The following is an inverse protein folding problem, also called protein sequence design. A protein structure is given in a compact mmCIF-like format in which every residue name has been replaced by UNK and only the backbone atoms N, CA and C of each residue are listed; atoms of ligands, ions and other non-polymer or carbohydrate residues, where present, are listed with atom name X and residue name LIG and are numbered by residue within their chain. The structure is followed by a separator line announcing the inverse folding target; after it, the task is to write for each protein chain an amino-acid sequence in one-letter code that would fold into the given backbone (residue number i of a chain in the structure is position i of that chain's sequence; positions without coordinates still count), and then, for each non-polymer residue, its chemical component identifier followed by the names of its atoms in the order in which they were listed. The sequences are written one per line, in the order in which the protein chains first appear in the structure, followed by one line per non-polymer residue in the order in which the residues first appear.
data_IF_349906428640
#
_entry.id   IF_349906428640
#
_cell.length_a   1.000
_cell.length_b   1.000
_cell.length_c   1.000
_cell.angle_alpha   90.00
_cell.angle_beta   90.00
_cell.angle_gamma   90.00
#
_symmetry.space_group_name_H-M   'P 1'
#
loop_
_entity.id
_entity.type
_entity.pdbx_description
1 polymer ?
#
# COMPACT_ATOMS: atom_id res chain seq x y z
N UNK A 1 -66.15 -41.23 -12.13
CA UNK A 1 -65.17 -40.55 -11.48
C UNK A 1 -64.38 -39.55 -12.68
N UNK A 2 -65.14 -38.42 -12.72
CA UNK A 2 -65.04 -37.39 -13.57
C UNK A 2 -65.55 -35.80 -13.30
N UNK A 3 -65.16 -35.36 -12.50
CA UNK A 3 -65.09 -34.12 -11.80
C UNK A 3 -64.97 -33.24 -10.65
N UNK A 4 -64.03 -34.29 -9.91
CA UNK A 4 -63.33 -33.34 -8.89
C UNK A 4 -62.09 -32.61 -9.11
N UNK A 5 -61.21 -33.24 -9.85
CA UNK A 5 -59.84 -32.94 -10.35
C UNK A 5 -59.30 -31.48 -11.29
N UNK A 6 -60.67 -31.03 -11.70
CA UNK A 6 -60.58 -29.38 -12.44
C UNK A 6 -60.51 -28.33 -11.66
N UNK A 7 -61.06 -28.84 -10.26
CA UNK A 7 -60.62 -27.36 -9.78
C UNK A 7 -60.00 -26.92 -8.86
N UNK A 8 -58.59 -27.67 -8.84
CA UNK A 8 -57.21 -27.83 -7.69
C UNK A 8 -56.04 -26.66 -8.30
N UNK A 9 -56.46 -26.74 -9.76
CA UNK A 9 -55.51 -26.35 -10.61
C UNK A 9 -55.05 -25.08 -10.87
N UNK A 10 -56.18 -24.21 -10.28
CA UNK A 10 -56.27 -22.50 -10.43
C UNK A 10 -55.55 -21.97 -9.69
N UNK A 11 -55.40 -22.76 -8.37
CA UNK A 11 -55.01 -21.75 -7.32
C UNK A 11 -53.38 -22.03 -7.22
N UNK A 12 -52.95 -22.79 -7.71
CA UNK A 12 -51.28 -23.09 -7.31
C UNK A 12 -50.77 -22.13 -8.69
N UNK A 13 -51.23 -22.15 -9.52
CA UNK A 13 -50.40 -20.97 -10.61
C UNK A 13 -50.34 -19.62 -9.91
N UNK A 14 -51.34 -19.27 -8.83
CA UNK A 14 -51.36 -17.56 -8.60
C UNK A 14 -50.33 -17.66 -7.35
N UNK A 15 -49.68 -18.20 -6.61
CA UNK A 15 -49.10 -18.69 -5.39
C UNK A 15 -47.02 -18.54 -5.75
N UNK A 16 -46.77 -18.63 -6.61
CA UNK A 16 -45.56 -19.08 -7.78
C UNK A 16 -45.03 -17.68 -8.38
N UNK A 17 -45.98 -17.15 -8.24
CA UNK A 17 -45.18 -15.80 -8.56
C UNK A 17 -45.23 -14.22 -7.70
N UNK A 18 -45.00 -14.82 -6.54
CA UNK A 18 -44.41 -14.07 -5.58
C UNK A 18 -42.52 -13.37 -6.33
N UNK A 19 -42.72 -12.82 -6.96
CA UNK A 19 -41.49 -11.92 -7.88
C UNK A 19 -40.68 -11.53 -6.68
N UNK A 20 -39.19 -11.84 -6.47
CA UNK A 20 -38.08 -11.45 -6.35
C UNK A 20 -38.01 -10.29 -6.93
N UNK A 21 -38.87 -9.37 -6.81
CA UNK A 21 -38.55 -8.09 -7.58
C UNK A 21 -37.02 -7.71 -7.24
N UNK A 22 -35.68 -8.17 -8.01
CA UNK A 22 -34.70 -7.83 -8.29
C UNK A 22 -35.08 -6.13 -7.97
N UNK A 23 -34.60 -5.62 -7.35
CA UNK A 23 -35.03 -3.87 -7.34
C UNK A 23 -33.93 -3.44 -8.18
N UNK A 24 -34.21 -3.49 -9.56
CA UNK A 24 -33.83 -3.26 -10.81
C UNK A 24 -33.31 -1.18 -10.24
N UNK A 25 -32.38 -0.92 -9.45
CA UNK A 25 -32.21 0.12 -9.42
C UNK A 25 -31.76 0.63 -10.95
N UNK A 26 -32.50 1.46 -11.36
CA UNK A 26 -32.35 2.24 -12.89
C UNK A 26 -30.94 2.74 -12.46
N UNK A 27 -30.05 1.87 -13.66
CA UNK A 27 -28.59 2.64 -13.53
C UNK A 27 -28.69 4.70 -13.37
N UNK A 28 -28.41 4.98 -12.90
CA UNK A 28 -27.80 6.74 -12.59
C UNK A 28 -27.37 7.05 -13.67
N UNK A 29 -26.06 6.64 -14.69
CA UNK A 29 -25.95 6.82 -15.64
C UNK A 29 -24.98 5.74 -16.51
N UNK A 30 -25.38 5.68 -17.88
CA UNK A 30 -24.60 4.54 -18.52
C UNK A 30 -23.95 5.08 -19.71
N UNK A 31 -22.75 4.68 -20.12
CA UNK A 31 -21.96 4.45 -20.95
C UNK A 31 -21.17 3.42 -21.58
N UNK A 32 -21.15 3.05 -23.21
CA UNK A 32 -20.54 1.91 -24.10
C UNK A 32 -19.69 2.67 -24.93
N UNK A 33 -18.19 2.21 -24.58
CA UNK A 33 -16.87 2.06 -24.73
C UNK A 33 -17.10 1.82 -26.03
N UNK A 34 -16.12 2.19 -27.22
CA UNK A 34 -15.36 1.71 -28.51
C UNK A 34 -15.54 0.26 -28.43
N UNK A 35 -14.98 -0.51 -27.56
CA UNK A 35 -14.58 -1.64 -27.46
C UNK A 35 -15.78 -2.41 -27.12
N UNK A 36 -16.60 -1.91 -26.73
CA UNK A 36 -18.26 -2.41 -26.42
C UNK A 36 -18.58 -2.73 -25.13
N UNK A 37 -17.48 -2.33 -24.19
CA UNK A 37 -17.83 -2.42 -22.84
C UNK A 37 -18.44 -1.11 -22.31
N UNK A 38 -19.91 -1.95 -21.50
CA UNK A 38 -20.52 -1.12 -20.39
C UNK A 38 -19.87 -0.26 -19.24
N UNK A 39 -19.99 0.85 -19.27
CA UNK A 39 -19.96 1.03 -18.03
C UNK A 39 -21.44 2.06 -17.23
N UNK A 40 -21.71 1.79 -15.71
CA UNK A 40 -22.74 1.74 -15.22
C UNK A 40 -22.48 2.01 -14.37
N UNK A 41 -23.57 3.10 -13.54
CA UNK A 41 -23.70 3.14 -12.10
C UNK A 41 -24.93 3.81 -11.76
N UNK A 42 -24.72 2.97 -10.41
CA UNK A 42 -26.05 3.15 -9.10
C UNK A 42 -25.89 4.59 -8.09
N UNK A 43 -24.63 5.19 -8.76
CA UNK A 43 -24.39 6.28 -7.77
C UNK A 43 -24.61 7.55 -7.89
N UNK A 44 -25.23 8.17 -7.02
CA UNK A 44 -25.80 9.80 -6.78
C UNK A 44 -24.44 10.40 -7.79
N UNK A 45 -23.59 10.40 -6.82
CA UNK A 45 -22.00 10.75 -7.02
C UNK A 45 -21.45 10.45 -8.72
N UNK A 46 -21.85 9.65 -9.09
CA UNK A 46 -21.30 8.59 -10.84
C UNK A 46 -22.33 9.23 -11.58
N UNK A 47 -23.43 10.06 -11.45
CA UNK A 47 -24.46 10.33 -12.53
C UNK A 47 -24.64 10.66 -13.91
N UNK A 48 -23.09 10.99 -14.30
CA UNK A 48 -22.60 11.86 -15.56
C UNK A 48 -22.49 10.75 -16.65
N UNK A 49 -22.60 10.72 -17.63
CA UNK A 49 -22.18 10.01 -19.03
C UNK A 49 -20.48 10.27 -18.68
N UNK A 50 -20.11 12.09 -18.62
CA UNK A 50 -18.52 12.21 -18.93
C UNK A 50 -17.98 11.86 -17.76
N UNK A 51 -18.35 11.08 -16.95
CA UNK A 51 -17.67 10.97 -15.45
C UNK A 51 -17.39 9.17 -15.60
N UNK A 52 -18.37 8.51 -16.08
CA UNK A 52 -17.92 7.43 -16.78
C UNK A 52 -17.12 7.09 -17.94
N UNK A 53 -16.98 8.26 -18.87
CA UNK A 53 -16.10 8.18 -20.23
C UNK A 53 -14.39 8.27 -19.26
N UNK A 54 -14.49 8.90 -18.76
CA UNK A 54 -13.19 9.30 -17.54
C UNK A 54 -12.78 8.34 -16.85
N UNK A 55 -13.81 7.51 -16.08
CA UNK A 55 -13.73 5.85 -15.65
C UNK A 55 -13.14 5.22 -16.76
N UNK A 56 -13.42 5.17 -18.34
CA UNK A 56 -13.01 4.69 -18.70
C UNK A 56 -11.61 4.82 -19.48
N UNK A 57 -11.61 6.19 -19.85
CA UNK A 57 -10.15 6.65 -20.27
C UNK A 57 -9.07 5.80 -18.63
N UNK A 58 -9.52 5.65 -17.37
CA UNK A 58 -8.92 5.42 -16.59
C UNK A 58 -8.28 3.86 -16.59
N UNK A 59 -9.34 3.01 -17.22
CA UNK A 59 -9.39 1.60 -17.55
C UNK A 59 -8.12 1.76 -18.71
N UNK A 60 -8.09 2.71 -19.55
CA UNK A 60 -7.55 2.66 -21.12
C UNK A 60 -5.78 3.02 -20.60
N UNK A 61 -5.80 3.48 -19.14
CA UNK A 61 -4.37 4.17 -18.79
C UNK A 61 -3.52 3.05 -18.47
N UNK A 62 -4.06 1.47 -18.05
CA UNK A 62 -3.38 0.50 -17.67
C UNK A 62 -3.01 -0.34 -18.64
N UNK A 63 -2.21 -0.89 -18.92
CA UNK A 63 -1.61 -1.86 -20.11
C UNK A 63 -2.24 -2.93 -20.17
N UNK A 64 -3.07 -2.70 -21.73
CA UNK A 64 -3.82 -4.54 -21.92
C UNK A 64 -3.60 -4.67 -23.31
N UNK A 65 -4.29 -5.70 -23.15
CA UNK A 65 -4.21 -6.40 -24.96
C UNK A 65 -5.56 -6.65 -25.63
N UNK A 66 -5.50 -7.74 -25.98
CA UNK A 66 -6.65 -8.42 -26.56
C UNK A 66 -7.74 -8.86 -26.02
N UNK A 67 -7.13 -9.28 -24.34
CA UNK A 67 -8.06 -9.44 -23.16
C UNK A 67 -9.04 -8.06 -23.03
N UNK A 68 -8.84 -7.02 -23.29
CA UNK A 68 -10.12 -6.33 -22.88
C UNK A 68 -11.26 -6.40 -23.76
N UNK A 69 -10.70 -7.34 -24.74
CA UNK A 69 -11.99 -7.94 -25.51
C UNK A 69 -13.10 -8.45 -24.94
N UNK A 70 -12.87 -8.99 -23.45
CA UNK A 70 -14.05 -10.00 -23.14
C UNK A 70 -14.17 -9.10 -21.47
N UNK A 71 -13.72 -7.95 -21.36
CA UNK A 71 -14.76 -7.22 -20.52
C UNK A 71 -15.81 -6.56 -20.75
N UNK A 72 -16.98 -7.59 -20.57
CA UNK A 72 -18.04 -6.78 -20.38
C UNK A 72 -18.95 -5.83 -19.84
N UNK A 73 -18.21 -4.94 -18.92
CA UNK A 73 -18.81 -4.07 -18.05
C UNK A 73 -18.01 -4.32 -17.12
N UNK A 74 -17.99 -2.45 -16.68
CA UNK A 74 -17.75 -1.80 -15.44
C UNK A 74 -18.85 -1.07 -14.76
N UNK A 75 -19.11 -1.41 -13.14
CA UNK A 75 -19.92 -1.13 -12.45
C UNK A 75 -19.70 -0.37 -11.32
N UNK A 76 -20.31 1.16 -11.42
CA UNK A 76 -19.98 1.90 -9.12
C UNK A 76 -21.32 1.87 -9.05
N UNK A 77 -21.08 0.56 -7.91
CA UNK A 77 -22.29 1.08 -7.18
C UNK A 77 -22.09 1.35 -5.63
N UNK A 78 -22.96 1.94 -5.08
CA UNK A 78 -23.09 3.11 -3.62
C UNK A 78 -22.83 2.28 -2.66
N UNK A 79 -23.18 1.07 -2.56
CA UNK A 79 -22.91 0.02 -1.24
C UNK A 79 -21.47 -0.87 -1.33
N UNK A 80 -21.32 -1.63 -0.11
CA UNK A 80 -20.62 -1.98 0.34
C UNK A 80 -21.03 -3.82 0.38
N UNK A 81 -21.29 -4.21 -0.87
CA UNK A 81 -22.74 -5.36 -0.60
C UNK A 81 -21.87 -6.57 0.08
N UNK A 82 -20.45 -6.42 0.29
CA UNK A 82 -19.42 -7.73 0.91
C UNK A 82 -18.82 -7.07 1.94
N UNK A 83 -19.06 -5.90 2.40
CA UNK A 83 -18.41 -5.05 3.14
C UNK A 83 -17.69 -4.28 2.94
N UNK A 84 -17.10 -3.27 3.48
CA UNK A 84 -16.02 -2.15 4.13
C UNK A 84 -14.69 -2.64 3.52
N UNK A 85 -14.16 -3.48 3.73
CA UNK A 85 -12.69 -3.81 3.33
C UNK A 85 -12.87 -4.43 2.00
N UNK A 86 -13.77 -4.58 1.55
CA UNK A 86 -14.02 -4.78 -0.22
C UNK A 86 -14.46 -3.75 -0.78
N UNK A 87 -13.18 -3.00 -1.93
CA UNK A 87 -13.47 -2.13 -2.48
C UNK A 87 -13.87 -2.22 -4.20
N UNK A 88 -14.00 -3.01 -4.51
CA UNK A 88 -14.09 -3.61 -5.46
C UNK A 88 -14.59 -5.20 -5.75
N UNK A 89 -14.80 -6.01 -6.60
CA UNK A 89 -15.05 -7.41 -7.13
C UNK A 89 -14.87 -7.67 -8.52
N UNK A 90 -14.11 -8.57 -8.65
CA UNK A 90 -13.83 -9.07 -10.63
C UNK A 90 -14.41 -10.64 -10.60
N UNK A 91 -15.65 -10.52 -11.28
CA UNK A 91 -16.61 -11.77 -11.61
C UNK A 91 -16.22 -12.63 -12.81
N UNK A 92 -15.42 -13.28 -12.86
CA UNK A 92 -14.67 -14.13 -13.60
C UNK A 92 -16.01 -15.66 -14.01
N UNK A 93 -15.93 -15.76 -15.32
CA UNK A 93 -16.35 -17.11 -15.52
C UNK A 93 -16.24 -17.63 -16.46
N UNK A 94 -16.37 -19.34 -16.73
CA UNK A 94 -15.69 -19.96 -18.33
C UNK A 94 -16.78 -20.66 -18.30
N UNK A 95 -16.70 -20.72 -19.62
CA UNK A 95 -17.16 -22.10 -20.31
C UNK A 95 -16.31 -23.42 -20.60
N UNK A 96 -16.54 -24.76 -21.13
CA UNK A 96 -15.78 -25.73 -21.16
C UNK A 96 -16.54 -25.63 -23.12
N UNK A 97 -15.87 -26.32 -24.00
CA UNK A 97 -16.47 -26.54 -25.07
C UNK A 97 -16.40 -28.09 -25.37
N UNK A 98 -17.08 -28.73 -26.29
CA UNK A 98 -16.81 -29.80 -27.20
C UNK A 98 -15.22 -30.93 -26.83
N UNK A 99 -14.48 -30.25 -26.59
CA UNK A 99 -13.30 -30.69 -26.59
C UNK A 99 -12.53 -30.64 -25.09
N UNK A 100 -13.72 -30.31 -24.31
CA UNK A 100 -13.14 -30.03 -22.61
C UNK A 100 -12.33 -29.15 -23.05
N UNK A 101 -12.11 -27.84 -23.44
CA UNK A 101 -11.56 -26.81 -23.64
C UNK A 101 -11.99 -25.81 -22.65
N UNK A 102 -11.19 -25.35 -21.52
CA UNK A 102 -12.15 -24.24 -21.05
C UNK A 102 -11.99 -22.30 -21.79
N UNK A 103 -12.56 -21.66 -21.76
CA UNK A 103 -12.54 -20.37 -22.55
C UNK A 103 -13.05 -19.82 -21.29
N UNK A 104 -12.39 -18.29 -21.34
CA UNK A 104 -13.32 -17.29 -20.82
C UNK A 104 -14.23 -17.03 -21.06
N UNK A 105 -15.38 -16.27 -20.36
CA UNK A 105 -16.64 -15.38 -20.89
C UNK A 105 -16.17 -14.48 -20.33
N UNK A 106 -17.42 -13.48 -20.81
CA UNK A 106 -17.21 -12.15 -20.61
C UNK A 106 -17.24 -11.89 -19.41
N UNK A 107 -16.29 -11.13 -18.52
CA UNK A 107 -16.30 -10.67 -17.08
C UNK A 107 -16.64 -9.44 -17.17
N UNK A 108 -16.56 -9.06 -15.70
CA UNK A 108 -17.42 -7.88 -15.14
C UNK A 108 -16.91 -7.31 -13.97
N UNK A 109 -16.49 -6.05 -14.18
CA UNK A 109 -15.84 -5.21 -12.68
C UNK A 109 -16.83 -4.60 -12.13
N UNK A 110 -17.34 -4.57 -10.47
CA UNK A 110 -17.32 -4.03 -9.56
C UNK A 110 -16.83 -2.96 -8.84
N UNK A 111 -17.17 -2.03 -8.88
CA UNK A 111 -16.44 -0.82 -7.99
C UNK A 111 -17.67 -0.15 -6.71
N UNK A 112 -16.80 -0.36 -5.69
CA UNK A 112 -17.78 -0.09 -4.43
C UNK A 112 -17.81 0.82 -4.05
N UNK A 113 -18.95 1.42 -3.13
CA UNK A 113 -18.43 2.70 -2.39
C UNK A 113 -18.76 4.24 -3.32
N UNK A 114 -19.34 4.18 -4.38
CA UNK A 114 -19.12 5.46 -5.13
C UNK A 114 -19.54 6.77 -4.76
N UNK A 115 -20.74 6.61 -3.73
CA UNK A 115 -21.14 8.03 -2.89
C UNK A 115 -19.86 8.40 -1.80
N UNK A 116 -18.89 8.00 -1.57
CA UNK A 116 -17.52 7.87 -0.79
C UNK A 116 -16.42 8.15 -1.77
N UNK A 117 -16.47 7.60 -2.66
CA UNK A 117 -15.52 7.52 -3.63
C UNK A 117 -15.72 7.94 -4.58
N UNK A 118 -16.08 9.49 -4.83
CA UNK A 118 -16.63 10.02 -5.92
C UNK A 118 -15.68 10.77 -7.02
N UNK A 119 -14.65 10.14 -7.46
CA UNK A 119 -13.21 10.39 -8.09
C UNK A 119 -12.69 9.35 -8.84
N UNK A 120 -12.48 9.71 -10.39
CA UNK A 120 -11.53 9.02 -10.82
C UNK A 120 -10.52 7.95 -10.26
N UNK A 121 -10.11 9.18 -9.27
CA UNK A 121 -8.61 8.96 -8.83
C UNK A 121 -8.55 7.88 -7.24
N UNK A 122 -9.52 8.25 -6.52
CA UNK A 122 -10.24 7.51 -5.47
C UNK A 122 -10.66 5.96 -5.85
N UNK A 123 -11.28 5.45 -7.38
CA UNK A 123 -11.40 4.58 -7.88
C UNK A 123 -10.21 3.51 -8.74
N UNK A 124 -9.17 4.28 -8.87
CA UNK A 124 -8.38 4.14 -10.44
C UNK A 124 -7.30 2.99 -9.52
N UNK A 125 -7.07 2.80 -8.14
CA UNK A 125 -6.41 1.55 -7.66
C UNK A 125 -7.22 0.38 -7.79
N UNK A 126 -8.29 0.70 -7.49
CA UNK A 126 -9.21 -0.76 -7.10
C UNK A 126 -9.62 -0.94 -8.78
N UNK A 127 -9.85 -0.07 -9.67
CA UNK A 127 -9.87 -0.32 -11.33
C UNK A 127 -9.06 -1.14 -11.63
N UNK A 128 -7.70 -1.01 -11.23
CA UNK A 128 -6.35 -1.42 -12.05
C UNK A 128 -6.24 -2.81 -10.98
N UNK A 129 -6.95 -3.24 -9.87
CA UNK A 129 -6.58 -4.55 -8.99
C UNK A 129 -7.47 -5.54 -10.10
N UNK A 130 -9.16 -5.25 -10.03
CA UNK A 130 -9.96 -5.99 -10.64
C UNK A 130 -9.48 -6.23 -11.81
N UNK A 131 -9.18 -5.34 -12.91
CA UNK A 131 -8.91 -5.34 -13.71
C UNK A 131 -7.29 -6.51 -14.29
N UNK A 132 -6.52 -6.47 -12.99
CA UNK A 132 -5.43 -7.27 -12.75
C UNK A 132 -5.77 -8.72 -12.79
N UNK A 133 -6.77 -9.17 -12.23
CA UNK A 133 -7.28 -9.97 -12.36
C UNK A 133 -8.32 -10.70 -13.46
N UNK A 134 -8.84 -10.05 -13.97
CA UNK A 134 -9.27 -9.75 -15.80
C UNK A 134 -8.29 -10.73 -16.24
N UNK A 135 -7.17 -9.51 -16.43
CA UNK A 135 -5.98 -10.31 -17.40
C UNK A 135 -5.16 -11.53 -17.11
N UNK A 136 -4.95 -11.57 -15.84
CA UNK A 136 -4.51 -12.85 -15.31
C UNK A 136 -5.07 -14.28 -15.51
N UNK A 137 -6.22 -14.02 -15.11
CA UNK A 137 -7.25 -14.86 -16.17
C UNK A 137 -7.61 -15.26 -17.13
N UNK A 138 -7.64 -14.17 -18.06
CA UNK A 138 -7.43 -14.90 -19.01
C UNK A 138 -6.11 -15.45 -20.08
N UNK A 139 -5.07 -15.29 -19.53
CA UNK A 139 -3.62 -15.11 -20.14
C UNK A 139 -3.08 -17.00 -19.39
N UNK A 140 -3.91 -16.99 -18.13
CA UNK A 140 -4.12 -18.26 -17.75
C UNK A 140 -5.09 -19.20 -18.30
N UNK A 141 -6.06 -19.03 -18.66
CA UNK A 141 -6.86 -20.09 -19.28
C UNK A 141 -6.70 -20.37 -21.02
N UNK A 142 -5.56 -18.87 -21.42
CA UNK A 142 -5.58 -19.21 -22.59
C UNK A 142 -4.03 -19.64 -22.86
N UNK A 143 -3.09 -19.49 -21.88
CA UNK A 143 -1.77 -20.46 -22.08
C UNK A 143 -2.03 -21.88 -21.50
N UNK A 144 -2.26 -21.67 -20.14
CA UNK A 144 -2.40 -22.75 -19.34
C UNK A 144 -3.44 -23.95 -19.55
N UNK A 145 -4.40 -23.55 -20.34
CA UNK A 145 -5.69 -24.08 -20.80
C UNK A 145 -6.46 -23.85 -18.88
N UNK A 146 -6.14 -23.40 -18.03
CA UNK A 146 -7.27 -23.41 -16.88
C UNK A 146 -6.83 -22.37 -16.41
N UNK A 147 -7.77 -21.87 -15.01
CA UNK A 147 -7.74 -20.26 -14.30
C UNK A 147 -6.82 -20.48 -13.38
N UNK A 148 -6.04 -19.88 -12.62
CA UNK A 148 -4.96 -19.22 -11.67
C UNK A 148 -6.18 -19.72 -10.27
N UNK A 149 -7.32 -19.87 -10.38
CA UNK A 149 -7.97 -20.25 -9.69
C UNK A 149 -8.74 -21.78 -9.39
N UNK A 150 -8.22 -22.47 -9.85
CA UNK A 150 -8.65 -23.87 -10.49
C UNK A 150 -7.85 -24.64 -9.06
N UNK A 151 -8.13 -25.36 -8.48
CA UNK A 151 -8.30 -25.80 -6.76
C UNK A 151 -7.67 -26.95 -7.14
N UNK A 152 -7.68 -27.72 -8.23
CA UNK A 152 -6.27 -28.91 -8.30
C UNK A 152 -5.31 -28.47 -9.08
N UNK A 153 -5.49 -27.55 -9.77
CA UNK A 153 -4.33 -27.11 -10.77
C UNK A 153 -3.41 -25.64 -10.78
N UNK A 154 -4.06 -24.90 -9.64
CA UNK A 154 -3.37 -23.68 -10.00
C UNK A 154 -2.04 -23.87 -9.58
N UNK A 155 -1.13 -24.56 -8.90
CA UNK A 155 0.01 -24.56 -8.67
C UNK A 155 0.97 -25.40 -9.88
N UNK A 156 0.08 -25.59 -11.29
CA UNK A 156 0.40 -26.13 -12.09
C UNK A 156 0.75 -24.71 -12.91
N UNK A 157 0.05 -23.56 -12.65
CA UNK A 157 -0.38 -22.46 -13.55
C UNK A 157 1.23 -21.96 -13.44
N UNK A 158 1.19 -21.37 -15.04
CA UNK A 158 2.66 -20.54 -15.33
C UNK A 158 2.61 -19.02 -14.34
N UNK A 159 2.24 -18.88 -13.75
CA UNK A 159 2.14 -17.49 -12.83
C UNK A 159 2.49 -17.78 -11.57
N UNK A 160 2.01 -19.21 -11.10
CA UNK A 160 2.24 -19.14 -9.59
C UNK A 160 3.56 -20.13 -9.58
N UNK A 161 4.56 -20.64 -10.83
CA UNK A 161 6.00 -21.16 -11.20
C UNK A 161 6.66 -19.62 -11.08
N UNK A 162 6.62 -18.89 -11.93
CA UNK A 162 7.31 -17.69 -12.20
C UNK A 162 6.89 -17.06 -10.93
N UNK A 163 6.39 -16.85 -10.16
CA UNK A 163 6.00 -16.25 -8.72
C UNK A 163 6.94 -17.03 -7.70
N UNK A 164 7.12 -18.26 -8.03
CA UNK A 164 7.83 -19.16 -6.75
C UNK A 164 6.69 -19.99 -6.16
N UNK A 165 5.49 -19.41 -6.33
CA UNK A 165 4.42 -19.94 -5.06
C UNK A 165 4.20 -21.42 -5.13
N UNK A 166 4.17 -21.72 -6.31
CA UNK A 166 3.90 -23.32 -6.58
C UNK A 166 4.15 -24.39 -5.86
N UNK A 167 4.85 -24.46 -4.64
CA UNK A 167 5.07 -24.88 -3.74
C UNK A 167 4.86 -24.58 -2.37
N UNK A 168 4.49 -23.15 -1.85
CA UNK A 168 3.75 -22.33 -0.80
C UNK A 168 2.91 -22.94 -0.54
N UNK A 169 2.92 -23.41 1.09
CA UNK A 169 1.82 -23.81 1.73
C UNK A 169 0.91 -23.17 2.16
N UNK A 170 0.63 -21.40 2.28
CA UNK A 170 0.42 -20.74 3.02
C UNK A 170 -0.82 -20.46 1.49
N UNK A 171 -0.11 -20.28 0.50
CA UNK A 171 -0.78 -19.88 -0.52
C UNK A 171 -2.23 -21.10 -0.96
N UNK A 172 -3.19 -20.06 -1.20
CA UNK A 172 -5.00 -20.66 -1.12
C UNK A 172 -5.03 -21.76 -0.13
N UNK A 173 -4.62 -21.67 1.20
CA UNK A 173 -5.23 -22.72 2.46
C UNK A 173 -5.40 -21.65 3.19
N UNK A 174 -5.10 -20.67 3.69
CA UNK A 174 -5.65 -19.45 4.59
C UNK A 174 -7.06 -18.44 3.63
N UNK A 175 -7.91 -18.85 4.89
CA UNK A 175 -8.83 -17.60 4.60
C UNK A 175 -8.31 -15.96 4.38
N UNK A 176 -6.95 -15.82 4.57
CA UNK A 176 -6.19 -14.68 4.83
C UNK A 176 -6.07 -14.07 2.96
N UNK A 177 -6.89 -13.22 2.97
CA UNK A 177 -6.96 -12.66 0.95
C UNK A 177 -5.30 -12.57 0.53
N UNK A 178 -4.66 -11.71 1.37
CA UNK A 178 -3.32 -11.80 1.01
C UNK A 178 -2.55 -12.76 -0.03
N UNK A 179 -3.08 -14.10 0.86
CA UNK A 179 -2.76 -15.64 0.27
C UNK A 179 -2.99 -16.18 -0.60
N UNK A 180 -4.71 -15.34 -1.35
CA UNK A 180 -5.08 -15.78 -2.35
C UNK A 180 -3.94 -15.49 -3.47
N UNK A 181 -3.79 -16.41 -4.78
CA UNK A 181 -3.00 -16.51 -5.92
C UNK A 181 -3.64 -15.59 -6.59
N UNK A 182 -5.03 -15.23 -7.15
CA UNK A 182 -5.65 -14.10 -7.84
C UNK A 182 -5.11 -13.30 -7.44
N UNK A 183 -5.60 -12.52 -5.82
CA UNK A 183 -5.12 -11.38 -5.10
C UNK A 183 -3.47 -11.17 -5.01
N UNK A 184 -2.89 -12.15 -5.16
CA UNK A 184 -1.52 -11.47 -5.48
C UNK A 184 -1.19 -11.27 -7.01
N UNK A 185 -1.90 -11.80 -7.78
CA UNK A 185 -2.06 -11.64 -8.92
C UNK A 185 -2.33 -10.70 -9.07
N UNK A 186 -3.42 -9.99 -9.11
CA UNK A 186 -3.96 -8.52 -9.59
C UNK A 186 -2.96 -7.59 -8.63
N UNK A 187 -2.16 -7.68 -7.29
CA UNK A 187 -1.41 -6.66 -6.87
C UNK A 187 -0.56 -6.52 -7.70
N UNK A 188 0.30 -7.65 -8.34
CA UNK A 188 1.50 -7.84 -9.36
C UNK A 188 0.95 -7.29 -10.43
N UNK A 189 0.35 -7.54 -11.06
CA UNK A 189 -0.22 -6.61 -12.27
C UNK A 189 -0.63 -4.67 -11.89
N UNK A 190 -1.55 -4.48 -10.98
CA UNK A 190 -1.13 -2.84 -10.15
C UNK A 190 0.36 -2.65 -10.36
N UNK A 191 1.33 -3.38 -9.66
CA UNK A 191 2.42 -2.78 -9.86
C UNK A 191 3.28 -2.54 -11.29
N UNK A 192 3.12 -3.67 -12.11
CA UNK A 192 4.18 -3.43 -13.41
C UNK A 192 3.42 -2.89 -14.04
N UNK A 193 1.55 -2.99 -14.01
CA UNK A 193 1.09 -2.71 -15.53
C UNK A 193 -0.34 -1.99 -15.33
N UNK A 194 -0.46 -1.36 -13.84
CA UNK A 194 -1.89 -0.38 -13.24
C UNK A 194 -1.06 0.82 -13.57
N UNK A 195 -2.15 1.84 -14.28
CA UNK A 195 -2.33 3.35 -14.68
C UNK A 195 -1.21 3.96 -13.85
N UNK A 196 -0.87 5.15 -14.06
CA UNK A 196 0.05 6.11 -13.38
C UNK A 196 -1.15 6.51 -12.34
N UNK A 197 -2.33 6.80 -12.46
CA UNK A 197 -2.84 7.00 -11.45
C UNK A 197 -3.63 5.93 -9.98
N UNK A 198 -3.30 5.02 -10.40
CA UNK A 198 -3.46 3.93 -9.84
C UNK A 198 -2.08 3.73 -8.81
N UNK A 199 -0.94 4.31 -9.22
CA UNK A 199 0.26 4.21 -8.81
C UNK A 199 0.40 5.15 -8.42
N UNK A 200 -0.48 6.55 -8.25
CA UNK A 200 0.11 7.72 -6.94
C UNK A 200 0.65 7.78 -6.10
N UNK A 201 2.06 8.27 -6.00
CA UNK A 201 2.73 9.00 -4.97
C UNK A 201 1.69 9.69 -4.19
N UNK A 202 1.76 9.80 -2.56
CA UNK A 202 1.16 9.94 -1.33
C UNK A 202 2.45 10.88 -1.15
N UNK A 203 2.59 12.00 -0.55
CA UNK A 203 3.54 12.76 0.26
C UNK A 203 2.99 12.48 1.71
N UNK A 204 3.84 11.86 2.99
CA UNK A 204 3.71 11.96 3.66
C UNK A 204 5.03 12.81 4.50
N UNK A 205 4.11 13.90 5.49
CA UNK A 205 5.06 14.64 6.01
C UNK A 205 6.38 14.02 7.10
N UNK A 206 7.15 14.09 7.72
CA UNK A 206 7.58 13.36 8.77
C UNK A 206 7.13 14.33 10.14
N UNK A 207 7.01 13.40 10.91
CA UNK A 207 6.73 13.79 12.25
C UNK A 207 7.41 14.95 13.26
N UNK A 208 9.34 13.81 13.27
CA UNK A 208 9.86 15.30 13.69
C UNK A 208 10.01 16.13 13.00
N UNK A 209 10.29 16.38 11.80
CA UNK A 209 10.25 17.79 11.77
C UNK A 209 9.64 18.70 11.23
N UNK A 210 7.84 17.80 11.38
CA UNK A 210 7.18 18.64 12.08
C UNK A 210 7.62 19.35 13.83
N UNK A 211 7.33 18.42 14.54
CA UNK A 211 7.72 18.96 15.90
C UNK A 211 9.16 20.23 16.39
N UNK A 212 10.05 19.71 15.48
CA UNK A 212 11.18 20.62 15.40
C UNK A 212 10.55 22.16 14.95
N UNK A 213 9.79 22.01 13.94
CA UNK A 213 9.31 23.49 13.47
C UNK A 213 7.83 23.99 14.56
N UNK A 214 8.11 23.30 15.38
CA UNK A 214 6.57 23.50 16.42
C UNK A 214 5.27 23.74 15.87
N UNK A 215 4.90 23.00 14.84
CA UNK A 215 3.95 22.44 14.49
C UNK A 215 3.87 21.13 14.98
N UNK A 216 1.72 21.03 15.02
CA UNK A 216 1.45 19.85 15.83
C UNK A 216 0.81 18.91 15.20
N UNK A 217 1.67 17.96 15.59
CA UNK A 217 1.23 16.54 15.14
C UNK A 217 -0.39 16.19 14.92
N UNK A 218 -1.00 16.68 13.61
CA UNK A 218 -2.42 15.83 13.62
C UNK A 218 -2.36 14.36 12.96
N UNK A 219 -3.39 13.93 12.97
CA UNK A 219 -3.41 13.07 12.70
C UNK A 219 -3.21 12.34 11.48
N UNK A 220 -2.50 11.07 11.13
CA UNK A 220 -1.90 10.89 9.68
C UNK A 220 -3.18 10.14 9.39
N UNK A 221 -4.11 10.99 8.21
CA UNK A 221 -4.74 10.53 7.23
C UNK A 221 -4.25 9.55 6.11
N UNK A 222 -4.11 8.28 5.85
CA UNK A 222 -3.48 7.36 4.93
C UNK A 222 -4.53 6.12 5.37
N UNK A 223 -4.82 5.41 4.16
CA UNK A 223 -5.56 4.19 3.71
C UNK A 223 -4.49 3.31 2.96
N UNK A 224 -4.96 2.27 2.89
CA UNK A 224 -4.58 0.81 1.76
C UNK A 224 -4.65 1.05 0.62
N UNK A 225 -5.18 2.10 0.04
CA UNK A 225 -5.71 2.16 -1.16
C UNK A 225 -4.01 3.40 -1.43
N UNK A 226 -3.42 3.71 -1.16
CA UNK A 226 -2.24 4.76 -0.82
C UNK A 226 -1.06 3.77 -1.72
N UNK A 227 -0.96 3.71 -3.09
CA UNK A 227 0.18 2.81 -3.40
C UNK A 227 1.66 2.82 -2.35
N UNK A 228 1.91 3.77 -2.49
CA UNK A 228 3.81 4.24 -2.02
C UNK A 228 3.49 4.11 -0.91
N UNK A 229 2.45 3.49 0.21
CA UNK A 229 2.30 2.88 1.51
C UNK A 229 2.15 1.55 1.35
N UNK A 230 1.33 1.02 0.52
CA UNK A 230 0.67 -0.22 0.14
C UNK A 230 0.40 -0.76 -1.25
N UNK A 231 2.19 -1.16 -1.68
CA UNK A 231 2.32 -1.47 -3.10
C UNK A 231 1.46 -2.49 -3.58
N UNK A 232 1.82 -3.58 -2.23
CA UNK A 232 0.96 -5.02 -2.28
C UNK A 232 0.40 -5.44 -1.12
N UNK A 233 -0.52 -5.90 -0.52
CA UNK A 233 -1.12 -6.55 0.75
C UNK A 233 -0.42 -7.52 1.38
N UNK A 234 0.37 -8.54 0.30
CA UNK A 234 1.18 -8.82 0.97
C UNK A 234 2.55 -8.89 1.13
N UNK A 235 2.63 -8.44 2.57
CA UNK A 235 4.48 -7.36 2.31
C UNK A 235 5.34 -9.05 2.93
N UNK A 236 5.27 -10.47 3.09
CA UNK A 236 6.00 -11.40 2.83
C UNK A 236 6.62 -11.42 1.74
N UNK A 237 5.95 -10.89 0.76
CA UNK A 237 6.79 -11.43 -0.61
C UNK A 237 7.48 -10.53 -0.82
N UNK A 238 8.37 -10.93 -2.08
CA UNK A 238 8.96 -10.04 -2.55
C UNK A 238 7.99 -8.84 -3.95
N UNK A 239 8.12 -7.61 -4.09
CA UNK A 239 7.48 -7.13 -4.64
C UNK A 239 7.27 -7.57 -6.09
N UNK A 240 6.45 -7.18 -7.32
CA UNK A 240 6.23 -7.82 -8.30
C UNK A 240 7.95 -7.55 -9.25
N UNK A 241 8.57 -6.34 -9.07
CA UNK A 241 9.18 -5.95 -9.79
C UNK A 241 10.51 -6.55 -9.51
N UNK A 242 10.42 -7.37 -8.56
CA UNK A 242 11.82 -7.56 -8.14
C UNK A 242 11.80 -9.31 -7.87
N UNK A 243 10.65 -9.93 -8.92
CA UNK A 243 10.37 -11.06 -9.20
C UNK A 243 11.16 -11.57 -10.74
N UNK A 244 12.19 -11.75 -10.75
CA UNK A 244 12.38 -12.88 -12.07
C UNK A 244 11.59 -13.17 -13.16
N UNK A 245 11.42 -12.70 -14.53
CA UNK A 245 10.64 -12.89 -15.74
C UNK A 245 9.44 -12.80 -15.31
N UNK A 246 9.05 -11.91 -14.56
CA UNK A 246 7.19 -12.09 -14.09
C UNK A 246 7.10 -10.64 -15.16
N UNK A 247 7.78 -9.06 -15.10
CA UNK A 247 7.15 -8.80 -15.69
C UNK A 247 7.57 -8.95 -17.19
N UNK A 248 8.59 -9.84 -17.78
CA UNK A 248 8.53 -10.29 -19.37
C UNK A 248 7.27 -10.72 -19.75
N UNK A 249 6.82 -12.02 -18.59
CA UNK A 249 5.64 -12.56 -19.14
C UNK A 249 4.15 -11.90 -18.90
N UNK A 250 3.60 -10.88 -18.22
CA UNK A 250 2.90 -9.98 -18.44
C UNK A 250 3.25 -9.17 -19.75
N UNK A 251 4.36 -8.57 -19.93
CA UNK A 251 4.93 -7.71 -20.89
C UNK A 251 4.46 -8.55 -22.76
N UNK A 252 4.70 -9.32 -22.92
CA UNK A 252 4.83 -10.52 -23.99
C UNK A 252 3.19 -10.12 -24.05
N UNK A 253 2.52 -10.74 -23.26
CA UNK A 253 1.07 -11.01 -23.50
C UNK A 253 0.10 -9.89 -23.46
N UNK A 254 0.72 -8.58 -22.89
CA UNK A 254 0.54 -7.02 -23.17
C UNK A 254 0.54 -6.32 -23.90
N UNK A 255 1.66 -7.11 -25.14
CA UNK A 255 2.12 -6.30 -26.32
C UNK A 255 3.33 -5.35 -26.21
N UNK A 256 3.79 -5.40 -24.25
CA UNK A 256 4.26 -4.45 -24.44
C UNK A 256 6.06 -4.65 -24.45
N UNK A 257 7.23 -3.54 -25.45
CA UNK A 257 8.17 -3.97 -25.58
C UNK A 257 9.17 -3.40 -25.33
N UNK A 258 8.57 -1.87 -24.16
CA UNK A 258 10.14 -1.31 -23.20
C UNK A 258 10.22 -2.16 -22.12
N UNK A 259 11.99 -2.56 -21.89
CA UNK A 259 11.84 -3.29 -20.62
C UNK A 259 11.65 -1.54 -19.37
N UNK A 260 11.34 -1.89 -18.54
CA UNK A 260 10.90 -1.01 -17.26
C UNK A 260 12.28 -0.97 -16.85
N UNK A 261 12.32 0.66 -16.52
CA UNK A 261 13.46 1.09 -15.92
C UNK A 261 13.16 1.19 -14.27
N UNK A 262 13.11 -0.43 -13.80
CA UNK A 262 13.71 -0.39 -12.31
C UNK A 262 14.32 0.04 -11.11
N UNK A 263 13.54 0.91 -9.97
CA UNK A 263 14.70 1.20 -9.92
C UNK A 263 15.42 0.58 -8.54
N UNK A 264 16.65 0.32 -8.04
CA UNK A 264 17.54 0.17 -7.14
C UNK A 264 17.06 -0.55 -5.80
N UNK A 265 16.94 -1.62 -5.28
CA UNK A 265 16.49 -1.66 -3.87
C UNK A 265 17.39 -0.43 -2.79
N UNK A 266 16.69 -0.37 -1.76
CA UNK A 266 17.06 0.83 -0.88
C UNK A 266 17.38 -0.03 0.18
N UNK A 267 19.07 0.35 0.64
CA UNK A 267 19.09 -0.69 2.10
C UNK A 267 18.53 0.66 3.28
N UNK A 268 17.98 -0.34 4.22
CA UNK A 268 17.28 0.15 5.05
C UNK A 268 17.98 -0.56 6.29
N UNK A 269 18.76 0.96 7.22
CA UNK A 269 19.30 0.76 8.23
C UNK A 269 19.05 1.21 9.61
N UNK A 270 18.95 1.33 10.72
CA UNK A 270 18.93 2.13 12.07
C UNK A 270 20.61 3.25 12.18
N UNK A 271 20.20 4.05 11.82
CA UNK A 271 21.83 4.89 12.17
C UNK A 271 22.09 5.31 14.04
N UNK A 272 20.83 5.41 14.68
CA UNK A 272 20.67 5.42 15.76
C UNK A 272 19.87 5.21 16.87
N UNK A 273 19.37 4.42 18.35
CA UNK A 273 18.80 4.37 18.98
C UNK A 273 18.92 5.30 19.85
N UNK A 274 17.97 6.39 20.51
CA UNK A 274 18.05 6.86 21.59
C UNK A 274 17.01 6.74 22.60
N UNK A 275 17.45 6.52 23.89
CA UNK A 275 16.12 6.44 25.17
C UNK A 275 16.05 7.35 25.73
N UNK A 276 14.54 8.35 25.25
CA UNK A 276 14.34 9.13 26.20
C UNK A 276 13.76 8.92 27.87
N UNK A 277 14.25 8.52 28.82
CA UNK A 277 14.54 8.09 30.02
C UNK A 277 13.09 7.29 29.91
N UNK A 278 11.84 7.25 30.75
CA UNK A 278 11.24 6.70 31.14
C UNK A 278 9.96 6.61 29.46
N UNK A 279 10.25 7.57 29.28
CA UNK A 279 8.96 7.96 27.94
C UNK A 279 8.99 6.53 26.40
N UNK A 280 10.09 6.55 26.27
CA UNK A 280 10.39 5.49 25.22
C UNK A 280 12.13 5.75 24.67
N UNK A 281 11.81 4.77 23.23
CA UNK A 281 12.73 5.22 22.17
C UNK A 281 12.15 6.07 21.26
N UNK A 282 13.31 6.55 20.76
CA UNK A 282 13.48 7.10 19.24
C UNK A 282 14.47 6.17 18.21
N UNK A 283 13.89 6.06 17.32
CA UNK A 283 14.71 4.95 16.08
C UNK A 283 15.08 6.08 15.12
N UNK A 284 16.09 6.26 14.77
CA UNK A 284 16.37 6.68 13.53
C UNK A 284 17.08 5.88 12.47
N UNK A 285 15.84 5.99 11.17
CA UNK A 285 16.33 5.16 10.45
C UNK A 285 17.08 5.89 9.07
N UNK A 286 18.10 5.62 8.30
CA UNK A 286 18.58 5.74 7.08
C UNK A 286 18.82 5.18 6.17
N UNK A 287 18.48 5.35 5.34
CA UNK A 287 18.60 4.39 3.86
C UNK A 287 19.63 4.48 3.03
N UNK A 288 20.27 3.89 2.22
CA UNK A 288 20.71 3.99 0.70
C UNK A 288 19.94 4.06 -0.25
N UNK A 289 20.13 4.62 -1.42
CA UNK A 289 19.08 4.34 -2.34
C UNK A 289 20.12 4.67 -3.53
N UNK A 290 19.87 4.97 -5.13
CA UNK A 290 20.05 6.33 -6.03
C UNK A 290 20.26 7.39 -5.80
N UNK A 291 21.10 7.38 -4.46
CA UNK A 291 20.51 9.27 -3.92
C UNK A 291 20.87 10.24 -4.78
N UNK A 292 20.38 11.36 -5.07
CA UNK A 292 20.61 12.68 -5.76
C UNK A 292 19.64 12.31 -7.02
N UNK A 293 19.07 11.73 -7.30
CA UNK A 293 18.05 10.91 -8.55
C UNK A 293 16.64 11.36 -8.05
N UNK A 294 16.65 12.70 -8.90
CA UNK A 294 15.24 13.22 -8.50
C UNK A 294 14.01 12.71 -9.25
N UNK A 295 14.51 11.21 -9.66
CA UNK A 295 13.21 10.96 -10.52
C UNK A 295 12.70 9.41 -9.05
N UNK A 296 13.29 9.62 -8.69
CA UNK A 296 12.61 8.55 -7.09
C UNK A 296 12.01 9.24 -5.76
N UNK A 297 11.14 8.64 -5.42
CA UNK A 297 10.52 9.09 -4.44
C UNK A 297 10.49 7.71 -3.20
N UNK A 298 11.03 8.13 -2.06
CA UNK A 298 10.89 6.96 -1.01
C UNK A 298 10.41 7.04 -0.01
N UNK A 299 9.62 5.82 0.47
CA UNK A 299 8.34 6.25 1.67
C UNK A 299 8.86 4.68 2.35
N UNK A 300 9.53 5.47 3.56
CA UNK A 300 9.57 4.87 4.80
C UNK A 300 8.17 4.27 5.87
N UNK A 301 7.72 2.67 5.84
CA UNK A 301 6.63 2.46 6.61
C UNK A 301 7.06 1.74 7.64
N UNK A 302 5.92 1.46 8.37
CA UNK A 302 6.15 0.30 9.86
C UNK A 302 4.61 -0.13 9.54
N UNK A 303 4.81 -1.26 10.36
CA UNK A 303 3.81 -2.95 10.68
C UNK A 303 4.07 -3.47 11.39
N UNK A 304 2.86 -4.57 11.97
CA UNK A 304 3.18 -5.49 13.11
C UNK A 304 2.86 -6.88 12.78
N UNK A 305 3.26 -7.60 12.91
CA UNK A 305 2.26 -9.18 12.30
C UNK A 305 0.78 -9.38 12.55
N UNK A 306 0.27 -8.36 13.75
CA UNK A 306 -1.38 -8.45 13.59
C UNK A 306 -2.13 -7.22 13.30
N UNK A 307 -1.03 -6.46 12.67
CA UNK A 307 -2.07 -5.60 11.61
C UNK A 307 -1.06 -5.33 10.75
N UNK A 308 -1.60 -5.80 9.35
CA UNK A 308 -0.33 -6.14 8.24
C UNK A 308 -0.61 -4.50 7.22
N UNK A 309 -1.28 -3.99 7.70
CA UNK A 309 -1.91 -2.62 7.04
C UNK A 309 -0.28 -1.74 7.55
N UNK A 310 0.06 -1.12 6.55
CA UNK A 310 1.53 -0.44 7.02
C UNK A 310 0.96 1.02 6.90
N UNK A 311 1.76 1.81 8.24
CA UNK A 311 1.56 2.75 8.98
C UNK A 311 3.01 3.87 7.84
N UNK A 312 2.58 4.58 6.94
CA UNK A 312 3.48 5.72 6.71
C UNK A 312 4.44 6.92 8.00
N UNK A 313 5.89 5.98 7.52
CA UNK A 313 6.73 7.09 8.62
C UNK A 313 6.73 8.37 8.16
N UNK A 314 7.47 8.47 7.11
CA UNK A 314 7.54 9.96 6.16
C UNK A 314 8.16 9.59 4.71
N UNK A 315 7.79 10.07 3.42
CA UNK A 315 7.89 10.32 2.10
C UNK A 315 9.30 11.35 1.99
N UNK A 316 10.12 10.81 1.05
CA UNK A 316 11.36 11.88 0.78
C UNK A 316 11.53 11.38 -0.98
N UNK A 317 11.74 12.63 -1.39
CA UNK A 317 12.26 12.47 -2.56
C UNK A 317 13.77 12.21 -2.80
N UNK A 318 14.86 11.37 -3.60
CA UNK A 318 15.92 10.94 -3.96
C UNK A 318 16.40 12.43 -3.72
N UNK A 319 16.54 13.11 -4.14
CA UNK A 319 17.13 14.50 -3.67
C UNK A 319 17.39 14.88 -1.93
N UNK A 320 16.21 14.68 -1.28
CA UNK A 320 16.34 14.94 0.08
C UNK A 320 17.21 14.29 0.97
N UNK A 321 17.47 14.62 1.92
CA UNK A 321 18.29 13.88 3.15
C UNK A 321 17.41 12.28 3.33
N UNK A 322 18.16 11.08 3.33
CA UNK A 322 17.23 9.60 3.18
C UNK A 322 17.61 9.33 4.97
N UNK A 323 16.07 9.98 5.62
CA UNK A 323 16.43 9.52 6.89
C UNK A 323 14.36 9.52 7.41
N UNK A 324 14.41 9.24 8.37
CA UNK A 324 12.95 9.25 9.45
C UNK A 324 13.23 8.86 10.88
N UNK A 325 11.82 8.95 11.20
CA UNK A 325 12.41 8.55 13.07
C UNK A 325 11.14 8.21 12.93
N UNK A 326 10.79 7.30 14.15
CA UNK A 326 9.63 6.95 14.83
C UNK A 326 9.55 6.60 16.50
N UNK A 327 8.49 6.18 17.13
CA UNK A 327 8.67 6.57 18.45
C UNK A 327 8.29 7.18 19.31
N UNK A 328 9.35 7.40 20.03
CA UNK A 328 9.37 8.78 21.06
C UNK A 328 10.13 9.82 20.32
N UNK A 329 9.68 10.97 20.53
CA UNK A 329 10.01 12.19 19.58
C UNK A 329 10.22 13.43 21.08
N UNK A 330 11.62 14.15 21.45
CA UNK A 330 11.51 14.89 22.25
C UNK A 330 12.36 16.16 21.62
N UNK A 331 11.20 17.32 21.71
CA UNK A 331 12.02 18.39 21.06
C UNK A 331 12.20 19.58 22.10
N UNK A 332 13.45 20.02 22.64
CA UNK A 332 13.73 20.72 23.54
C UNK A 332 13.81 22.70 22.60
N UNK A 333 12.96 23.65 23.38
CA UNK A 333 13.08 24.71 23.07
C UNK A 333 14.00 25.55 24.03
N UNK A 334 14.02 26.84 24.03
CA UNK A 334 14.19 27.34 24.94
C UNK A 334 13.59 27.73 26.43
N UNK A 335 12.11 27.86 26.10
CA UNK A 335 11.14 28.11 26.77
C UNK A 335 9.75 26.69 26.92
N UNK A 336 10.34 25.47 26.57
CA UNK A 336 9.29 24.56 26.45
C UNK A 336 9.72 22.90 25.69
N UNK A 337 9.75 22.15 26.36
CA UNK A 337 10.14 20.74 26.13
C UNK A 337 8.68 19.68 25.61
N UNK A 338 8.68 19.52 23.96
CA UNK A 338 7.72 18.59 23.74
C UNK A 338 8.25 17.56 23.60
N UNK A 339 7.07 16.66 23.45
CA UNK A 339 6.81 15.23 23.80
C UNK A 339 5.95 14.59 22.69
N UNK A 340 5.89 14.02 21.64
CA UNK A 340 5.50 13.07 21.32
C UNK A 340 5.91 11.64 21.28
N UNK A 341 4.64 10.93 21.22
CA UNK A 341 4.91 9.50 21.27
C UNK A 341 4.27 8.97 20.05
N UNK A 342 4.77 7.81 19.66
CA UNK A 342 3.84 7.78 18.46
C UNK A 342 3.68 5.96 18.89
N UNK A 343 1.88 6.19 19.00
CA UNK A 343 0.91 5.07 19.99
C UNK A 343 1.26 4.19 19.51
N UNK A 344 1.89 3.72 18.25
CA UNK A 344 2.09 2.09 17.41
C UNK A 344 3.31 1.86 17.65
N UNK A 345 4.33 2.67 18.62
CA UNK A 345 5.33 2.12 18.60
C UNK A 345 5.81 1.45 19.78
N UNK A 346 4.61 0.37 20.14
CA UNK A 346 5.20 -0.88 21.19
C UNK A 346 5.42 -2.49 20.16
N UNK A 347 5.69 -3.21 21.24
CA UNK A 347 5.84 -4.36 20.92
C UNK A 347 6.96 -4.91 19.05
N UNK A 348 6.53 -6.01 18.67
CA UNK A 348 7.66 -6.24 17.42
C UNK A 348 6.94 -5.34 16.33
N UNK A 349 7.88 -4.72 15.54
CA UNK A 349 7.57 -3.36 14.47
C UNK A 349 8.43 -4.00 12.91
N UNK A 350 7.95 -3.46 12.25
CA UNK A 350 8.62 -4.22 11.17
C UNK A 350 8.72 -2.97 9.85
N UNK A 351 9.76 -2.60 9.88
CA UNK A 351 9.97 -1.41 9.21
C UNK A 351 10.02 -1.81 7.41
N UNK A 352 9.94 -1.12 6.43
CA UNK A 352 10.14 -1.40 4.73
C UNK A 352 10.31 0.26 4.55
N UNK A 353 11.31 0.38 3.60
CA UNK A 353 11.59 1.62 2.60
C UNK A 353 11.34 1.09 1.26
N UNK A 354 10.17 1.83 0.39
CA UNK A 354 9.63 1.68 -0.66
C UNK A 354 10.57 2.93 -1.76
N UNK A 355 11.47 2.20 -2.42
CA UNK A 355 11.54 2.72 -3.74
C UNK A 355 10.91 2.95 -4.82
N UNK A 356 10.35 4.59 -5.18
CA UNK A 356 9.59 4.12 -6.64
C UNK A 356 9.89 5.59 -7.40
N UNK A 357 9.81 4.84 -8.98
CA UNK A 357 10.22 5.74 -10.08
C UNK A 357 8.95 6.58 -10.24
N UNK A 358 9.35 7.76 -11.25
CA UNK A 358 7.82 8.25 -11.82
C UNK A 358 6.75 7.96 -12.66
N UNK A 359 7.36 6.48 -13.37
CA UNK A 359 6.83 5.67 -13.84
C UNK A 359 5.78 4.23 -12.96
N UNK A 360 5.80 4.78 -11.46
CA UNK A 360 5.53 4.01 -10.43
C UNK A 360 5.73 2.77 -10.40
N UNK A 361 6.90 1.76 -11.20
CA UNK A 361 7.61 1.26 -10.28
C UNK A 361 8.40 1.00 -9.38
N UNK A 362 7.90 -0.02 -8.28
CA UNK A 362 8.65 0.29 -6.95
C UNK A 362 9.52 -1.29 -6.63
N UNK A 363 10.42 -1.18 -5.87
CA UNK A 363 11.27 -1.73 -4.99
C UNK A 363 11.06 -1.53 -3.66
N UNK A 364 11.59 -2.53 -2.60
CA UNK A 364 11.62 -2.45 -1.78
C UNK A 364 13.17 -2.81 -0.87
N UNK A 365 13.55 -2.45 0.70
CA UNK A 365 14.67 -2.80 1.73
C UNK A 365 13.51 -4.23 2.04
N UNK A 366 14.87 -4.73 2.89
CA UNK A 366 14.73 -6.14 3.53
C UNK A 366 13.41 -5.30 4.32
N UNK A 367 13.52 -6.83 5.05
CA UNK A 367 12.40 -6.05 6.49
C UNK A 367 13.15 -6.14 7.23
N UNK A 368 13.26 -4.53 8.03
CA UNK A 368 13.81 -4.30 9.51
C UNK A 368 13.13 -4.97 10.63
N UNK A 369 12.97 -5.23 11.52
CA UNK A 369 12.47 -5.79 12.48
C UNK A 369 12.78 -5.41 13.74
N UNK A 370 12.07 -4.78 14.73
CA UNK A 370 12.86 -4.22 15.93
C UNK A 370 11.70 -4.46 17.09
N UNK A 371 12.19 -5.30 18.09
CA UNK A 371 11.72 -5.47 19.27
C UNK A 371 11.44 -4.05 19.90
N UNK A 372 10.28 -3.35 19.84
CA UNK A 372 10.19 -1.57 20.39
C UNK A 372 10.98 -1.74 22.22
N UNK A 373 10.54 -2.85 22.71
CA UNK A 373 11.51 -3.11 24.36
C UNK A 373 12.66 -3.15 24.46
N UNK A 374 13.22 -3.86 23.69
CA UNK A 374 14.89 -3.48 23.63
C UNK A 374 15.19 -3.33 21.78
N UNK A 375 14.59 -2.64 21.66
CA UNK A 375 15.33 -2.04 20.60
C UNK A 375 16.55 -1.94 19.46
N UNK A 376 17.85 -2.35 20.46
CA UNK A 376 19.19 -2.32 20.22
C UNK A 376 19.44 -3.83 19.74
N UNK A 377 18.85 -4.67 19.44
CA UNK A 377 18.58 -5.55 18.63
C UNK A 377 17.39 -5.79 17.42
N UNK A 378 18.36 -5.59 16.46
CA UNK A 378 17.60 -6.13 14.75
C UNK A 378 17.72 -7.32 14.01
N UNK A 379 16.68 -7.74 13.20
CA UNK A 379 16.75 -8.33 12.49
C UNK A 379 16.34 -7.93 10.82
N UNK A 380 17.18 -8.48 10.24
CA UNK A 380 17.18 -8.32 8.81
C UNK A 380 16.42 -9.99 8.11
N UNK A 381 15.47 -9.22 7.56
CA UNK A 381 15.00 -10.66 6.78
C UNK A 381 14.62 -10.25 5.28
N UNK A 382 15.18 -10.65 4.34
CA UNK A 382 15.17 -10.70 2.44
C UNK A 382 13.36 -11.07 2.84
N UNK A 383 12.51 -10.35 1.93
CA UNK A 383 11.00 -11.18 1.37
C UNK A 383 11.22 -12.19 0.67
N UNK A 384 11.04 -13.49 1.04
CA UNK A 384 11.47 -14.68 -0.22
C UNK A 384 9.97 -15.48 -0.08
N UNK A 385 9.52 -16.45 -1.22
CA UNK A 385 8.89 -17.24 -1.66
C UNK A 385 9.18 -18.69 -0.56
N UNK A 386 10.11 -18.88 -0.22
CA UNK A 386 10.34 -20.07 0.49
C UNK A 386 10.87 -19.64 2.08
N UNK A 387 10.43 -21.16 2.72
CA UNK A 387 10.11 -20.58 4.36
C UNK A 387 11.63 -20.45 4.97
N UNK A 388 12.61 -20.91 4.29
CA UNK A 388 13.53 -20.60 4.62
C UNK A 388 14.30 -18.88 4.46
N UNK A 389 13.87 -17.97 4.99
CA UNK A 389 14.67 -16.87 5.27
C UNK A 389 16.12 -16.92 5.71
N UNK A 390 16.28 -16.09 5.29
CA UNK A 390 18.17 -15.97 5.44
C UNK A 390 17.62 -14.64 7.06
N UNK A 391 18.16 -15.30 8.02
CA UNK A 391 17.84 -14.16 8.73
C UNK A 391 19.38 -13.28 9.77
N UNK A 392 19.63 -12.33 9.35
CA UNK A 392 20.57 -11.84 10.01
C UNK A 392 19.97 -10.62 11.14
N UNK A 393 20.64 -10.95 11.85
CA UNK A 393 20.68 -10.15 13.12
C UNK A 393 22.13 -9.16 13.41
N UNK A 394 21.71 -8.11 13.80
CA UNK A 394 22.59 -6.75 14.09
C UNK A 394 22.27 -6.37 15.44
N UNK A 395 23.86 -5.94 16.44
CA UNK A 395 23.39 -5.38 17.11
C UNK A 395 23.59 -3.78 16.88
N UNK A 396 22.77 -2.74 17.87
CA UNK A 396 22.50 -1.60 17.56
C UNK A 396 23.05 -0.50 18.93
N UNK A 397 24.30 -0.04 18.45
CA UNK A 397 24.26 0.66 19.70
C UNK A 397 22.97 1.61 20.18
N UNK A 398 22.94 1.79 21.81
CA UNK A 398 22.07 2.78 22.16
C UNK A 398 22.48 3.89 22.68
N UNK A 399 22.41 5.13 22.05
CA UNK A 399 22.88 6.23 23.27
C UNK A 399 22.26 6.30 23.53
N UNK A 400 22.40 5.92 25.45
CA UNK A 400 21.55 6.42 26.46
C UNK A 400 22.26 7.72 27.49
N UNK A 401 22.53 8.00 26.46
CA UNK A 401 23.85 9.26 27.27
C UNK A 401 23.50 11.20 26.28
N UNK A 402 22.48 11.07 25.29
CA UNK A 402 22.17 11.96 25.16
C UNK A 402 21.56 13.25 25.80
N UNK A 403 20.89 12.69 27.11
CA UNK A 403 20.40 13.90 28.15
C UNK A 403 21.58 14.44 28.98
N UNK A 404 22.26 13.63 29.15
CA UNK A 404 23.58 14.08 29.97
C UNK A 404 24.39 14.87 29.48
N UNK A 405 25.10 14.50 27.87
CA UNK A 405 25.37 15.50 27.37
C UNK A 405 24.96 16.85 27.04
N UNK A 406 24.13 16.88 26.57
CA UNK A 406 22.94 18.21 26.29
C UNK A 406 22.98 18.98 27.86
N UNK A 407 22.54 18.16 28.23
CA UNK A 407 21.82 18.83 29.92
C UNK A 407 24.23 19.91 30.63
N UNK A 408 24.99 18.83 29.82
CA UNK A 408 25.96 19.75 30.95
C UNK A 408 26.75 20.34 29.26
N UNK A 409 26.22 20.29 27.77
CA UNK A 409 26.37 21.33 26.73
C UNK A 409 25.60 23.04 27.25
N UNK A 410 24.34 22.55 27.87
CA UNK A 410 23.85 23.76 28.39
C UNK A 410 23.84 24.31 29.73
N UNK A 411 24.25 23.65 30.43
CA UNK A 411 25.11 23.79 31.60
C UNK A 411 26.22 24.73 31.30
N UNK A 412 27.45 24.27 30.73
CA UNK A 412 28.50 24.82 29.99
C UNK A 412 27.99 25.93 29.30
N UNK A 413 27.52 26.09 28.52
CA UNK A 413 26.82 27.51 27.85
C UNK A 413 26.51 28.60 28.90
N UNK A 414 25.40 28.28 29.96
CA UNK A 414 25.01 29.09 31.00
C UNK A 414 25.85 29.72 32.01
N UNK A 415 26.86 28.50 32.27
CA UNK A 415 27.96 28.81 33.26
C UNK A 415 28.36 29.66 32.55
N UNK A 416 28.86 29.88 31.08
CA UNK A 416 29.64 30.84 30.49
C UNK A 416 29.17 32.33 29.85
N UNK A 417 27.70 32.05 29.92
CA UNK A 417 26.72 33.23 30.02
C UNK A 417 27.01 33.84 31.49
N UNK A 418 27.06 33.25 32.73
CA UNK A 418 27.26 34.23 33.70
C UNK A 418 28.35 34.77 34.07
N UNK A 419 29.60 33.55 33.89
CA UNK A 419 30.68 34.44 33.59
C UNK A 419 31.07 35.99 33.24
N UNK A 420 30.51 36.05 31.94
CA UNK A 420 30.52 36.68 30.71
C UNK A 420 29.79 38.27 31.63
N UNK A 421 28.52 37.71 32.09
CA UNK A 421 27.66 39.07 33.25
C UNK A 421 28.61 39.25 34.19
N UNK A 422 29.19 38.21 35.01
CA UNK A 422 30.29 38.70 36.32
C UNK A 422 31.25 39.61 35.38
N UNK A 423 31.99 39.22 34.82
CA UNK A 423 33.18 40.18 34.30
C UNK A 423 32.96 41.49 33.69
N UNK A 424 31.68 41.58 33.56
CA UNK A 424 30.95 42.91 32.85
C UNK A 424 30.74 44.16 34.08
N UNK A 425 30.24 42.89 35.52
CA UNK A 425 29.29 43.84 36.59
C UNK A 425 30.79 44.43 37.67
N UNK A 426 31.86 43.02 37.29
CA UNK A 426 32.93 43.57 38.07
C UNK A 426 34.01 44.76 37.55
N UNK A 427 33.79 44.96 36.02
CA UNK A 427 34.63 46.07 35.67
C UNK A 427 33.79 47.31 35.74
N UNK A 428 32.26 47.20 35.79
CA UNK A 428 31.55 48.51 36.05
C UNK A 428 31.53 48.79 37.79
N UNK A 429 32.09 47.90 38.39
CA UNK A 429 32.47 48.09 39.75
C UNK A 429 33.90 48.67 40.00
N UNK A 430 35.18 48.64 38.72
CA UNK A 430 35.72 49.08 38.96
C UNK A 430 36.04 50.03 38.45
N UNK A 431 35.11 50.85 37.55
CA UNK A 431 34.98 52.20 37.37
C UNK A 431 33.95 53.08 37.90
N UNK A 432 33.34 52.37 38.98
CA UNK A 432 32.70 53.16 39.62
C UNK A 432 33.41 53.55 40.95
N UNK A 433 34.47 52.21 41.16
CA UNK A 433 35.74 52.53 42.61
C UNK A 433 36.56 53.99 42.26
N UNK A 434 37.21 53.86 40.80
CA UNK A 434 38.12 54.86 40.46
C UNK A 434 37.36 56.22 40.25
N UNK A 435 35.59 56.41 40.08
CA UNK A 435 35.09 57.27 40.30
C UNK A 435 34.82 58.32 42.06
N UNK A 436 35.01 56.91 42.76
CA UNK A 436 35.16 57.70 44.18
C UNK A 436 35.82 57.42 45.12
N UNK A 437 37.06 57.15 44.27
CA UNK A 437 38.59 57.65 44.96
C UNK A 437 39.15 58.77 44.25
#
# INVERSE_FOLDING_TARGET
MNSVIARSLVWIVAFFLSFIAVSDRAAAAVFTSPEGIRFTSESAAWNSTDRLQQLYQELKMNAHGEELKLLAEVRVLDGYPKGKSIAGEYSFKTSVDLFNRQKMLPGTIDLYGGNERTTVESLAKTLSHEYGHHVTHYYSVKQDGFSITDKDRWRQSTYAKIRGLANDLRVNQLAEHRWELAEIAAEDYVQLFGSPTAKRVYTFPSRHDSLQQMKEIGPLRWDASMYNVVPQENLDLPLASEVPNLYQWYATHLGVRSQPDIPKKPELRIKEVIKHGDVGYQLHFVWSGENGQSNLTYTLVAYSDGDPIPEPIVTRQGTDILDGRYGTMVVRTASSILTYKDPTATGIRHFRVFAQNQAGYVTSSPILTVNMSHPNKVTITEPSVASNNAVNTLDVQVDENVYVAEVLKWADLLLRGIIVIMEALARILEEVFKFIS
#
